data_IF_211842286305
#
_entry.id   IF_211842286305
#
_cell.length_a   1.000
_cell.length_b   1.000
_cell.length_c   1.000
_cell.angle_alpha   90.00
_cell.angle_beta   90.00
_cell.angle_gamma   90.00
#
_symmetry.space_group_name_H-M   'P 1'
#
loop_
_entity.id
_entity.type
_entity.pdbx_description
1 polymer ?
#
# COMPACT_ATOMS: atom_id res chain seq x y z
N UNK A 1 -36.25 -8.14 8.34
CA UNK A 1 -36.59 -7.48 8.45
C UNK A 1 -36.88 -5.99 7.47
N UNK A 2 -37.90 -6.14 7.01
CA UNK A 2 -38.18 -5.02 5.63
C UNK A 2 -39.26 -4.12 6.03
N UNK A 3 -38.95 -2.84 6.43
CA UNK A 3 -39.52 -2.02 6.57
C UNK A 3 -39.33 -0.52 5.36
N UNK A 4 -40.62 -1.01 4.33
CA UNK A 4 -40.93 0.03 2.71
C UNK A 4 -41.63 1.48 3.75
N UNK A 5 -40.90 1.94 3.00
CA UNK A 5 -41.26 3.63 2.54
C UNK A 5 -41.07 4.48 0.90
N UNK A 6 -42.36 4.16 0.46
CA UNK A 6 -42.55 4.61 -0.87
C UNK A 6 -41.87 4.35 -1.93
N UNK A 7 -41.83 3.08 -2.33
CA UNK A 7 -41.96 2.58 -3.56
C UNK A 7 -40.85 2.32 -4.50
N UNK A 8 -39.53 2.74 -3.85
CA UNK A 8 -38.23 2.48 -4.51
C UNK A 8 -37.57 0.94 -3.19
N UNK A 9 -37.46 0.05 -4.53
CA UNK A 9 -36.69 -0.89 -3.45
C UNK A 9 -35.16 -0.71 -3.50
N UNK A 10 -34.80 -0.43 -2.31
CA UNK A 10 -33.74 -0.35 -1.60
C UNK A 10 -32.26 -1.51 -2.05
N UNK A 11 -32.12 -1.21 -3.57
CA UNK A 11 -31.25 -2.40 -3.78
C UNK A 11 -29.68 -1.54 -3.84
N UNK A 12 -29.84 -0.29 -3.39
CA UNK A 12 -28.57 0.66 -3.24
C UNK A 12 -27.83 0.45 -2.37
N UNK A 13 -27.84 0.08 -1.05
CA UNK A 13 -26.96 -0.07 0.77
C UNK A 13 -26.24 -1.40 0.10
N UNK A 14 -26.56 -3.00 -0.56
CA UNK A 14 -25.31 -4.06 -0.53
C UNK A 14 -24.37 -3.49 -1.71
N UNK A 15 -25.00 -2.67 -2.50
CA UNK A 15 -24.02 -2.28 -4.23
C UNK A 15 -22.52 -1.09 -4.13
N UNK A 16 -23.26 -0.66 -3.19
CA UNK A 16 -21.77 0.30 -2.54
C UNK A 16 -20.39 -0.90 -1.55
N UNK A 17 -20.72 -1.83 -1.25
CA UNK A 17 -19.50 -2.70 -0.82
C UNK A 17 -18.82 -3.28 -1.83
N UNK A 18 -19.69 -3.57 -2.57
CA UNK A 18 -18.98 -4.42 -3.71
C UNK A 18 -18.05 -4.24 -5.33
N UNK A 19 -18.17 -2.99 -5.10
CA UNK A 19 -17.48 -1.97 -6.03
C UNK A 19 -15.86 -1.14 -5.40
N UNK A 20 -15.10 -0.81 -6.14
CA UNK A 20 -13.76 -0.50 -6.10
C UNK A 20 -14.14 0.96 -6.09
N UNK A 21 -14.17 1.56 -4.23
CA UNK A 21 -13.74 2.35 -4.31
C UNK A 21 -12.62 3.61 -4.86
N UNK A 22 -13.58 4.64 -6.09
CA UNK A 22 -13.02 5.26 -7.09
C UNK A 22 -13.09 6.87 -6.33
N UNK A 23 -11.63 6.89 -5.84
CA UNK A 23 -11.29 8.45 -5.61
C UNK A 23 -10.68 9.39 -6.60
N UNK A 24 -11.36 10.48 -7.26
CA UNK A 24 -10.90 11.02 -8.32
C UNK A 24 -9.10 11.61 -8.23
N UNK A 25 -8.88 11.56 -8.91
CA UNK A 25 -7.41 11.95 -8.87
C UNK A 25 -6.93 13.33 -8.20
N UNK A 26 -7.40 14.31 -8.29
CA UNK A 26 -7.67 15.39 -8.15
C UNK A 26 -7.97 15.74 -6.28
N UNK A 27 -7.89 14.62 -5.68
CA UNK A 27 -8.15 13.85 -4.09
C UNK A 27 -7.14 12.93 -3.61
N UNK A 28 -6.22 12.73 -4.77
CA UNK A 28 -5.09 12.34 -4.29
C UNK A 28 -3.74 13.25 -4.52
N UNK A 29 -2.83 12.81 -3.40
CA UNK A 29 -1.48 13.36 -3.03
C UNK A 29 -0.54 13.39 -4.95
N UNK A 30 -0.50 14.85 -5.48
CA UNK A 30 0.55 14.86 -6.44
C UNK A 30 1.62 14.28 -6.50
N UNK A 31 2.59 13.62 -6.36
CA UNK A 31 4.18 13.16 -6.41
C UNK A 31 3.97 11.84 -7.12
N UNK A 32 5.40 11.68 -7.59
CA UNK A 32 6.12 10.41 -7.98
C UNK A 32 6.51 9.65 -7.24
N UNK A 33 6.78 9.91 -6.60
CA UNK A 33 6.46 8.27 -5.18
C UNK A 33 5.02 7.68 -5.20
N UNK A 34 5.08 6.62 -5.06
CA UNK A 34 4.24 6.11 -4.65
C UNK A 34 3.60 5.94 -3.32
N UNK A 35 2.45 5.65 -3.56
CA UNK A 35 1.43 5.27 -2.79
C UNK A 35 1.22 3.71 -1.72
N UNK A 36 0.70 4.18 -0.23
CA UNK A 36 0.89 2.74 0.00
C UNK A 36 0.11 1.63 -0.50
N UNK A 37 -1.16 2.48 -0.88
CA UNK A 37 -2.05 1.14 -1.79
C UNK A 37 -1.40 1.25 -3.09
N UNK A 38 -0.42 1.71 -3.67
CA UNK A 38 0.06 1.45 -4.98
C UNK A 38 1.20 0.23 -4.94
N UNK A 39 1.49 -0.37 -3.74
CA UNK A 39 2.81 -1.32 -3.46
C UNK A 39 1.87 -2.71 -2.43
N UNK A 40 0.38 -2.62 -2.58
CA UNK A 40 -0.16 -3.58 -1.91
C UNK A 40 -0.80 -4.26 -2.67
N UNK A 41 -0.74 -5.55 -3.23
CA UNK A 41 -1.60 -6.30 -3.96
C UNK A 41 -2.74 -7.33 -3.14
N UNK A 42 -3.97 -7.48 -3.60
CA UNK A 42 -4.98 -7.90 -3.11
C UNK A 42 -6.06 -8.10 -4.00
N UNK A 43 -6.74 -8.67 -4.65
CA UNK A 43 -7.39 -9.56 -5.32
C UNK A 43 -9.19 -9.22 -4.80
N UNK A 44 -8.78 -8.90 -3.61
CA UNK A 44 -10.49 -8.54 -2.55
C UNK A 44 -10.97 -6.74 -2.31
N UNK A 45 -11.62 -6.59 -3.14
CA UNK A 45 -12.15 -5.24 -3.35
C UNK A 45 -11.98 -4.46 -1.57
N UNK A 46 -12.92 -5.57 -1.03
CA UNK A 46 -13.37 -5.22 0.45
C UNK A 46 -12.25 -4.73 1.16
N UNK A 47 -11.16 -5.68 0.98
CA UNK A 47 -9.93 -5.13 1.60
C UNK A 47 -9.06 -3.96 1.19
N UNK A 48 -9.50 -3.56 0.06
CA UNK A 48 -8.88 -2.41 -0.96
C UNK A 48 -9.58 -0.95 -0.05
N UNK A 49 -10.88 -1.46 0.07
CA UNK A 49 -12.38 -0.26 0.83
C UNK A 49 -11.84 -0.13 1.96
N UNK A 50 -11.90 -1.11 2.59
CA UNK A 50 -11.48 -0.86 4.02
C UNK A 50 -10.06 -0.08 4.56
N UNK A 51 -8.94 -0.42 3.94
CA UNK A 51 -7.49 0.27 3.73
C UNK A 51 -7.75 1.38 3.41
N UNK A 52 -8.56 2.06 2.83
CA UNK A 52 -9.01 3.58 2.58
C UNK A 52 -9.61 4.26 2.91
N UNK A 53 -10.58 3.29 3.55
CA UNK A 53 -11.39 3.94 4.37
C UNK A 53 -10.92 4.09 5.66
N UNK A 54 -10.20 3.33 6.32
CA UNK A 54 -9.77 3.13 7.86
C UNK A 54 -8.39 3.71 7.81
N UNK A 55 -7.10 3.48 6.86
CA UNK A 55 -6.06 3.69 7.05
C UNK A 55 -5.38 4.89 5.72
N UNK A 56 -6.40 5.83 4.81
CA UNK A 56 -6.10 6.49 3.97
C UNK A 56 -4.81 6.20 3.22
N UNK A 57 -5.22 5.11 2.59
CA UNK A 57 -3.79 4.28 2.00
C UNK A 57 -3.39 4.91 0.71
N UNK A 58 -4.66 5.52 -0.32
CA UNK A 58 -3.96 6.00 -0.98
C UNK A 58 -2.88 7.41 -1.12
N UNK A 59 -3.69 8.40 -0.01
CA UNK A 59 -2.70 9.66 0.40
C UNK A 59 -1.87 9.37 1.56
N UNK A 60 -1.35 7.95 1.66
CA UNK A 60 -0.03 7.53 2.48
C UNK A 60 0.92 8.01 1.33
N UNK A 61 1.88 8.17 1.79
CA UNK A 61 3.54 8.15 0.56
C UNK A 61 4.40 7.75 1.38
N UNK A 62 5.31 6.84 0.19
CA UNK A 62 6.24 6.13 0.60
C UNK A 62 7.20 6.17 0.00
N UNK A 63 8.71 6.78 0.55
CA UNK A 63 9.93 7.09 0.41
C UNK A 63 11.19 6.23 0.79
N UNK A 64 12.18 6.42 -0.06
CA UNK A 64 13.40 5.07 0.82
C UNK A 64 14.01 6.38 1.92
N UNK A 65 14.31 7.31 1.35
CA UNK A 65 15.62 8.04 2.38
C UNK A 65 14.09 9.27 3.37
N UNK A 66 14.84 9.68 4.72
CA UNK A 66 14.26 10.45 5.65
C UNK A 66 14.41 11.81 5.09
N UNK A 67 15.38 12.31 4.62
CA UNK A 67 15.47 13.84 3.94
C UNK A 67 14.23 14.32 3.06
N UNK A 68 14.45 13.05 2.05
CA UNK A 68 13.33 13.02 0.68
C UNK A 68 12.03 13.03 1.67
N UNK A 69 11.76 12.41 2.61
CA UNK A 69 10.49 12.13 3.49
C UNK A 69 10.05 13.73 3.98
N UNK A 70 10.87 14.11 4.37
CA UNK A 70 10.96 15.72 5.07
C UNK A 70 10.81 16.44 3.89
N UNK A 71 11.28 16.58 3.18
CA UNK A 71 11.00 17.56 1.87
C UNK A 71 9.57 17.23 0.97
N UNK A 72 8.94 15.87 1.14
CA UNK A 72 8.07 15.82 1.09
C UNK A 72 6.87 16.05 1.93
N UNK A 73 7.16 15.75 3.05
CA UNK A 73 6.02 15.72 4.06
C UNK A 73 5.91 17.48 4.64
N UNK A 74 6.98 18.31 4.19
CA UNK A 74 6.73 19.51 4.84
C UNK A 74 7.48 20.82 4.03
N UNK A 75 8.02 20.08 2.59
CA UNK A 75 8.52 21.51 2.15
C UNK A 75 7.71 21.67 0.87
N UNK A 76 6.97 21.03 0.03
CA UNK A 76 6.82 20.65 -1.14
C UNK A 76 5.72 20.91 -0.92
N UNK A 77 4.81 20.92 0.28
CA UNK A 77 3.23 21.35 0.67
C UNK A 77 1.92 20.45 -0.72
N UNK A 78 2.13 19.38 -0.97
CA UNK A 78 1.49 18.49 -1.76
C UNK A 78 -0.08 18.29 -0.98
N UNK A 79 -0.76 18.88 -1.63
CA UNK A 79 -2.52 18.41 -1.66
C UNK A 79 -2.72 16.80 -1.44
N UNK A 80 -3.70 17.09 -0.49
CA UNK A 80 -4.36 15.39 0.12
C UNK A 80 -3.14 14.80 0.64
N UNK A 81 -2.17 14.93 0.70
CA UNK A 81 -1.41 14.36 1.55
C UNK A 81 -1.89 14.08 2.84
N UNK A 82 -1.40 12.73 3.37
CA UNK A 82 -1.94 12.42 4.66
C UNK A 82 -0.69 12.31 5.77
N UNK A 83 -0.05 11.04 4.87
CA UNK A 83 1.15 10.53 5.84
C UNK A 83 2.20 10.47 5.16
N UNK A 84 3.72 10.35 5.14
CA UNK A 84 4.73 10.12 4.72
C UNK A 84 5.66 8.67 5.30
N UNK A 85 5.79 8.09 5.01
CA UNK A 85 6.31 6.64 5.33
C UNK A 85 7.60 6.24 4.54
N UNK A 86 8.72 6.69 5.63
CA UNK A 86 10.46 6.30 5.08
C UNK A 86 10.52 4.38 4.86
N UNK A 87 11.33 4.39 4.60
CA UNK A 87 11.89 2.30 4.76
C UNK A 87 12.27 2.05 5.86
N UNK A 88 13.16 2.86 6.64
CA UNK A 88 13.37 2.74 7.84
C UNK A 88 12.02 2.61 9.00
N UNK A 89 10.82 2.99 8.59
CA UNK A 89 9.63 3.39 9.26
C UNK A 89 9.28 4.28 10.01
N UNK A 90 10.45 5.46 9.43
CA UNK A 90 9.51 6.51 10.29
C UNK A 90 8.63 7.23 9.44
N UNK A 91 7.41 7.59 10.21
CA UNK A 91 6.54 8.44 9.51
C UNK A 91 5.95 9.99 9.80
N UNK A 92 5.60 10.74 9.10
CA UNK A 92 6.07 12.40 8.63
C UNK A 92 4.80 12.60 8.29
N UNK A 93 4.13 13.79 9.30
CA UNK A 93 2.45 14.16 8.64
C UNK A 93 3.06 15.82 9.39
N UNK A 94 2.60 16.62 8.75
CA UNK A 94 1.51 17.79 8.86
C UNK A 94 0.39 18.31 9.54
N UNK A 95 0.01 18.61 10.68
CA UNK A 95 -1.33 19.05 11.17
C UNK A 95 -1.00 20.48 11.68
N UNK A 96 -2.04 21.18 10.75
CA UNK A 96 -2.01 22.59 11.30
C UNK A 96 -0.67 22.92 10.35
N UNK A 97 -0.10 23.55 11.54
CA UNK A 97 1.29 24.54 11.45
C UNK A 97 2.44 23.81 12.18
N UNK A 98 1.71 22.51 12.78
CA UNK A 98 2.97 21.13 13.39
C UNK A 98 3.44 20.42 12.59
N UNK A 99 4.47 20.25 12.15
CA UNK A 99 5.15 19.36 11.85
C UNK A 99 5.96 18.36 12.41
N UNK A 100 5.54 16.73 12.12
CA UNK A 100 5.26 15.77 13.21
C UNK A 100 5.84 14.88 12.55
N UNK A 101 7.66 14.10 12.73
CA UNK A 101 8.40 13.17 12.88
C UNK A 101 7.90 12.02 13.43
N UNK A 102 7.74 11.25 13.59
CA UNK A 102 7.46 9.95 14.56
C UNK A 102 8.79 8.86 14.19
N UNK A 103 9.43 8.19 15.15
CA UNK A 103 10.33 7.04 15.06
C UNK A 103 9.25 5.98 14.42
N UNK A 104 10.13 5.25 14.28
CA UNK A 104 9.63 3.68 13.88
C UNK A 104 9.08 2.66 15.22
N UNK A 105 7.77 2.42 15.16
CA UNK A 105 7.22 1.69 16.41
C UNK A 105 7.84 0.61 16.32
N UNK A 106 8.73 0.18 17.59
CA UNK A 106 9.69 -0.95 18.11
C UNK A 106 8.69 -2.22 18.05
N UNK A 107 7.35 -1.81 18.21
CA UNK A 107 6.13 -2.90 18.83
C UNK A 107 5.69 -3.06 17.53
N UNK A 108 5.68 -2.82 16.26
CA UNK A 108 5.29 -3.37 14.74
C UNK A 108 5.88 -4.21 14.59
N UNK A 109 4.89 -5.63 14.50
CA UNK A 109 5.54 -6.73 13.75
C UNK A 109 5.85 -6.92 12.73
N UNK A 110 7.01 -7.02 11.99
CA UNK A 110 7.13 -7.45 10.77
C UNK A 110 6.81 -8.89 10.42
N UNK A 111 6.42 -9.22 9.04
CA UNK A 111 5.41 -10.27 8.86
C UNK A 111 3.98 -10.27 8.60
N UNK A 112 3.15 -9.07 9.28
CA UNK A 112 1.83 -9.19 8.82
C UNK A 112 1.39 -9.18 7.22
N UNK A 113 2.53 -8.65 6.77
CA UNK A 113 2.23 -8.63 5.05
C UNK A 113 2.81 -9.99 4.37
N UNK A 114 2.80 -10.58 3.73
CA UNK A 114 3.97 -11.54 3.10
C UNK A 114 3.79 -11.50 1.83
N UNK A 115 5.26 -10.88 1.27
CA UNK A 115 5.96 -10.99 0.30
C UNK A 115 5.11 -12.53 -0.97
N UNK A 116 5.28 -12.38 -2.05
CA UNK A 116 4.78 -13.35 -2.95
C UNK A 116 6.43 -13.67 -3.28
N UNK A 117 6.66 -15.11 -3.44
CA UNK A 117 8.35 -15.32 -3.55
C UNK A 117 8.24 -16.42 -4.58
N UNK A 118 7.06 -16.49 -5.09
CA UNK A 118 6.75 -17.85 -6.06
C UNK A 118 8.16 -17.66 -6.89
N UNK A 119 7.81 -16.33 -8.27
CA UNK A 119 8.98 -16.56 -8.92
C UNK A 119 10.41 -16.38 -8.93
N UNK A 120 10.71 -15.78 -7.20
CA UNK A 120 11.96 -16.13 -7.33
C UNK A 120 12.54 -17.72 -6.63
N UNK A 121 11.11 -18.48 -6.56
CA UNK A 121 11.42 -20.00 -5.77
C UNK A 121 11.47 -20.74 -7.50
N UNK A 122 11.19 -20.47 -8.26
CA UNK A 122 10.78 -20.81 -9.51
C UNK A 122 12.32 -20.32 -10.21
N UNK A 123 12.73 -19.40 -10.23
CA UNK A 123 14.46 -19.21 -10.96
C UNK A 123 15.05 -20.21 -10.14
N UNK A 124 14.79 -19.99 -8.31
CA UNK A 124 16.10 -20.54 -7.63
C UNK A 124 15.82 -21.81 -8.28
N UNK A 125 14.97 -22.91 -8.52
CA UNK A 125 14.53 -24.25 -8.64
C UNK A 125 15.09 -24.50 -10.72
N UNK A 126 15.24 -23.73 -11.15
CA UNK A 126 16.01 -23.68 -12.75
C UNK A 126 17.21 -23.42 -12.46
N UNK A 127 17.83 -22.52 -11.94
CA UNK A 127 19.43 -22.15 -11.41
C UNK A 127 20.32 -23.88 -10.86
N UNK A 128 19.41 -24.18 -10.08
CA UNK A 128 19.83 -25.15 -8.95
C UNK A 128 19.75 -27.01 -10.14
N UNK A 129 19.08 -26.83 -10.84
CA UNK A 129 18.44 -27.74 -12.47
C UNK A 129 19.40 -27.38 -13.13
N UNK A 130 20.25 -26.31 -13.50
CA UNK A 130 21.01 -25.78 -14.74
C UNK A 130 22.48 -26.70 -13.96
N UNK A 131 22.79 -25.98 -12.32
CA UNK A 131 23.66 -26.39 -11.93
C UNK A 131 24.30 -28.01 -11.85
N UNK A 132 22.97 -28.58 -11.66
CA UNK A 132 23.41 -30.38 -11.42
C UNK A 132 23.55 -31.19 -13.07
N UNK A 133 22.97 -30.36 -13.92
CA UNK A 133 23.39 -30.98 -14.87
C UNK A 133 25.02 -30.84 -15.62
N UNK A 134 25.37 -29.57 -15.19
CA UNK A 134 26.76 -29.34 -15.57
C UNK A 134 27.72 -29.84 -14.95
N UNK A 135 27.10 -30.27 -13.15
CA UNK A 135 28.09 -31.20 -12.51
C UNK A 135 27.80 -32.61 -12.72
N UNK A 136 27.07 -32.97 -13.35
CA UNK A 136 27.00 -34.81 -14.09
C UNK A 136 27.64 -34.31 -15.18
N UNK A 137 27.72 -33.72 -16.12
CA UNK A 137 28.78 -33.69 -17.58
C UNK A 137 30.06 -33.47 -17.29
N UNK A 138 30.38 -32.98 -16.13
CA UNK A 138 31.90 -32.87 -15.82
C UNK A 138 32.33 -33.90 -15.38
N UNK A 139 31.01 -34.97 -14.65
CA UNK A 139 31.79 -36.38 -13.75
C UNK A 139 31.76 -37.08 -14.83
N UNK A 140 31.79 -37.17 -16.05
CA UNK A 140 31.74 -38.03 -17.27
C UNK A 140 32.88 -37.67 -17.72
#
# INVERSE_FOLDING_TARGET
>A
MTVSFNGHSLHLHTMLCLTMLNIPPHMLPQTSHPSTLSVLHTENHIVYNVLEDMGDAKRQVLVRDNDVGKTIAFDQRISNLKEVYTSDGYKMFTRGTVQTTLPPNKKKISGCLCSSFDAQIEDLQRDESNMREEAQRRKM
#
